data_IF_132937200538
#
_entry.id   IF_132937200538
#
_cell.length_a   1.000
_cell.length_b   1.000
_cell.length_c   1.000
_cell.angle_alpha   90.00
_cell.angle_beta   90.00
_cell.angle_gamma   90.00
#
_symmetry.space_group_name_H-M   'P 1'
#
loop_
_entity.id
_entity.type
_entity.pdbx_description
1 polymer ?
#
# COMPACT_ATOMS: atom_id res chain seq x y z
N UNK A 1 14.06 1.35 -7.98
CA UNK A 1 13.21 2.57 -8.62
C UNK A 1 11.45 1.81 -8.64
N UNK A 2 10.35 3.06 -7.18
CA UNK A 2 8.99 2.74 -7.64
C UNK A 2 8.45 2.58 -8.64
N UNK A 3 8.03 1.70 -9.50
CA UNK A 3 7.16 2.15 -10.87
C UNK A 3 5.84 2.04 -10.38
N UNK A 4 5.26 1.66 -9.45
CA UNK A 4 3.64 1.64 -9.43
C UNK A 4 3.35 2.69 -9.27
N UNK A 5 1.88 3.17 -9.41
CA UNK A 5 1.19 4.25 -8.93
C UNK A 5 -0.19 4.64 -7.72
N UNK A 6 -0.58 2.92 -8.13
CA UNK A 6 -1.02 2.58 -7.55
C UNK A 6 -1.17 1.55 -6.45
N UNK A 7 -1.39 1.14 -5.04
CA UNK A 7 -1.23 0.34 -4.11
C UNK A 7 -2.09 -0.13 -3.26
N UNK A 8 -2.49 -1.31 -3.71
CA UNK A 8 -3.96 -2.56 -3.40
C UNK A 8 -3.16 -2.74 -2.06
N UNK A 9 -3.90 -2.56 -0.30
CA UNK A 9 -3.60 -2.97 0.63
C UNK A 9 -4.91 -3.90 1.02
N UNK A 10 -4.83 -4.94 1.35
CA UNK A 10 -5.82 -5.95 1.27
C UNK A 10 -6.44 -6.07 3.04
N UNK A 11 -8.05 -6.24 2.90
CA UNK A 11 -8.53 -6.11 3.93
C UNK A 11 -9.61 -7.42 3.87
N UNK A 12 -9.79 -8.53 3.93
CA UNK A 12 -10.11 -9.83 3.21
C UNK A 12 -11.82 -9.23 3.73
N UNK A 13 -11.66 -8.58 4.98
CA UNK A 13 -13.54 -8.17 5.66
C UNK A 13 -14.26 -7.53 4.37
N UNK A 14 -13.61 -7.02 4.09
CA UNK A 14 -14.29 -6.32 2.75
C UNK A 14 -14.72 -7.11 1.37
N UNK A 15 -14.35 -8.28 1.59
CA UNK A 15 -14.54 -9.12 0.05
C UNK A 15 -15.57 -10.44 1.22
N UNK A 16 -17.11 -10.03 0.88
CA UNK A 16 -17.87 -11.32 1.42
C UNK A 16 -18.41 -12.01 0.59
N UNK A 17 -18.43 -11.88 -0.54
CA UNK A 17 -18.82 -12.61 -1.75
C UNK A 17 -18.29 -13.59 -2.28
N UNK A 18 -16.69 -13.88 -2.07
CA UNK A 18 -16.08 -14.66 -2.70
C UNK A 18 -14.52 -14.30 -2.14
N UNK A 19 -13.70 -15.27 -1.98
CA UNK A 19 -11.95 -15.57 -1.85
C UNK A 19 -11.08 -14.06 -2.01
N UNK A 20 -10.23 -13.48 -1.03
CA UNK A 20 -9.61 -12.77 -1.34
C UNK A 20 -8.41 -12.93 -2.44
N UNK A 21 -8.24 -14.34 -2.91
CA UNK A 21 -7.37 -14.15 -4.13
C UNK A 21 -8.07 -13.90 -5.53
N UNK A 22 -8.66 -14.07 -5.41
CA UNK A 22 -9.68 -14.03 -7.13
C UNK A 22 -10.24 -12.25 -6.82
N UNK A 23 -10.41 -11.39 -5.80
CA UNK A 23 -10.65 -10.11 -5.92
C UNK A 23 -8.98 -9.58 -6.22
N UNK A 24 -7.65 -9.77 -5.34
CA UNK A 24 -6.51 -9.06 -5.74
C UNK A 24 -6.30 -9.71 -7.23
N UNK A 25 -6.38 -11.41 -7.59
CA UNK A 25 -6.02 -11.15 -8.98
C UNK A 25 -6.91 -10.56 -9.80
N UNK A 26 -8.27 -10.13 -9.99
CA UNK A 26 -9.20 -8.88 -10.94
C UNK A 26 -8.40 -7.70 -11.12
N UNK A 27 -8.26 -7.39 -9.73
CA UNK A 27 -7.19 -5.89 -9.45
C UNK A 27 -6.48 -6.30 -10.06
N UNK A 28 -5.37 -7.42 -9.90
CA UNK A 28 -3.73 -7.13 -10.74
C UNK A 28 -4.12 -6.97 -12.39
N UNK A 29 -4.88 -7.96 -12.96
CA UNK A 29 -5.51 -7.73 -14.14
C UNK A 29 -6.13 -6.71 -14.79
N UNK A 30 -6.84 -5.79 -14.19
CA UNK A 30 -7.08 -4.62 -14.35
C UNK A 30 -5.84 -3.30 -14.12
N UNK A 31 -4.89 -3.76 -13.86
CA UNK A 31 -3.77 -2.74 -13.58
C UNK A 31 -3.24 -2.54 -12.39
N UNK A 32 -3.45 -3.02 -11.11
CA UNK A 32 -2.82 -2.87 -9.77
C UNK A 32 -1.65 -3.69 -10.28
N UNK A 33 -0.35 -2.74 -10.15
CA UNK A 33 1.13 -3.63 -10.00
C UNK A 33 1.73 -3.45 -8.69
N UNK A 34 0.89 -3.23 -7.35
CA UNK A 34 1.76 -3.31 -6.11
C UNK A 34 0.18 -3.48 -5.05
N UNK A 35 0.58 -4.93 -4.16
CA UNK A 35 -0.18 -5.07 -3.62
C UNK A 35 0.49 -5.36 -2.11
N UNK A 36 0.16 -4.69 -0.78
CA UNK A 36 0.06 -5.29 0.18
C UNK A 36 -0.79 -6.12 0.91
N UNK A 37 -0.28 -7.38 1.32
CA UNK A 37 -0.97 -8.12 2.11
C UNK A 37 -0.60 -8.03 3.92
N UNK A 38 -2.21 -7.27 4.10
CA UNK A 38 -2.24 -6.75 5.56
C UNK A 38 -3.54 -7.48 6.30
N UNK A 39 -3.58 -8.48 6.41
CA UNK A 39 -4.55 -9.58 7.57
C UNK A 39 -3.96 -9.42 8.91
N UNK A 40 -3.85 -8.34 9.59
CA UNK A 40 -3.24 -8.32 11.02
C UNK A 40 -3.81 -9.44 12.22
N UNK A 41 -5.00 -9.76 11.97
CA UNK A 41 -6.21 -10.97 12.26
C UNK A 41 -5.76 -12.23 12.33
N UNK A 42 -4.61 -12.74 11.28
CA UNK A 42 -4.31 -14.00 10.97
C UNK A 42 -2.99 -14.47 11.82
N UNK A 43 -2.77 -15.75 11.82
CA UNK A 43 -1.72 -16.63 12.59
C UNK A 43 -1.19 -16.52 11.15
N UNK A 44 0.74 -16.94 12.06
CA UNK A 44 1.31 -16.85 11.13
C UNK A 44 1.50 -18.06 9.71
N UNK A 45 0.51 -19.34 10.65
CA UNK A 45 0.68 -20.32 9.49
C UNK A 45 -0.40 -19.58 8.30
N UNK A 46 -1.82 -18.97 8.65
CA UNK A 46 -2.79 -18.88 7.84
C UNK A 46 -2.39 -17.57 6.65
N UNK A 47 -1.27 -16.11 7.54
CA UNK A 47 -0.65 -15.40 6.95
C UNK A 47 0.38 -16.22 6.11
N UNK A 48 0.99 -17.08 5.93
CA UNK A 48 1.82 -17.36 5.06
C UNK A 48 1.64 -18.21 3.90
N UNK A 49 0.18 -18.84 4.27
CA UNK A 49 -0.64 -19.88 3.10
C UNK A 49 -1.12 -18.46 1.99
N UNK A 50 -1.63 -17.54 2.63
CA UNK A 50 -2.54 -16.72 1.66
C UNK A 50 -1.28 -15.74 1.05
N UNK A 51 0.07 -15.08 1.40
CA UNK A 51 1.00 -15.11 1.08
C UNK A 51 1.55 -15.49 -0.25
N UNK A 52 1.47 -17.18 0.09
CA UNK A 52 2.19 -17.98 -1.22
C UNK A 52 0.97 -17.81 -2.40
N UNK A 53 0.04 -17.79 -1.73
CA UNK A 53 -1.30 -17.93 -2.85
C UNK A 53 -1.09 -16.66 -3.48
N UNK A 54 -1.03 -14.88 -2.74
CA UNK A 54 -0.88 -14.05 -3.76
C UNK A 54 0.28 -13.46 -4.42
N UNK A 55 1.38 -14.00 -4.12
CA UNK A 55 3.05 -14.05 -4.60
C UNK A 55 2.52 -14.69 -6.34
N UNK A 56 2.02 -16.17 -6.56
CA UNK A 56 1.54 -16.45 -7.66
C UNK A 56 1.05 -15.62 -8.32
N UNK A 57 -0.12 -15.06 -7.66
CA UNK A 57 -0.74 -14.00 -8.28
C UNK A 57 -0.19 -12.69 -8.66
N UNK A 58 0.14 -12.20 -7.87
CA UNK A 58 1.06 -10.92 -8.22
C UNK A 58 2.14 -11.43 -9.10
N UNK A 59 2.90 -12.34 -9.34
CA UNK A 59 4.07 -12.76 -10.31
C UNK A 59 3.47 -12.69 -11.68
N UNK A 60 2.00 -13.60 -11.69
CA UNK A 60 1.56 -13.79 -13.30
C UNK A 60 1.18 -12.26 -13.74
N UNK A 61 1.08 -11.60 -13.12
CA UNK A 61 0.41 -9.73 -13.74
C UNK A 61 1.70 -9.06 -13.12
N UNK A 62 2.90 -9.55 -12.98
CA UNK A 62 3.76 -8.43 -12.86
C UNK A 62 3.92 -7.29 -12.17
N UNK A 63 2.89 -7.75 -10.84
CA UNK A 63 2.65 -6.47 -9.48
C UNK A 63 3.79 -6.88 -8.50
N UNK A 64 4.05 -6.01 -7.77
CA UNK A 64 4.80 -7.02 -6.83
C UNK A 64 3.87 -7.06 -5.62
N UNK A 65 4.34 -7.96 -4.50
CA UNK A 65 3.66 -8.44 -3.34
C UNK A 65 4.41 -7.96 -2.20
N UNK A 66 4.02 -7.14 -1.27
CA UNK A 66 4.44 -6.57 -0.34
C UNK A 66 3.54 -6.73 1.03
N UNK A 67 4.49 -7.83 2.28
CA UNK A 67 3.88 -7.83 3.45
C UNK A 67 3.76 -7.28 4.33
N UNK A 68 2.86 -7.17 5.11
CA UNK A 68 2.52 -6.34 6.02
C UNK A 68 3.09 -6.75 7.46
N UNK A 69 4.67 -5.70 8.17
CA UNK A 69 5.02 -6.02 9.03
C UNK A 69 5.82 -7.15 9.43
N UNK A 70 5.98 -8.52 8.92
CA UNK A 70 6.01 -9.94 9.02
C UNK A 70 7.18 -9.91 7.96
N UNK A 71 8.62 -9.72 7.95
CA UNK A 71 9.37 -9.77 7.06
C UNK A 71 10.42 -11.27 6.69
N UNK A 72 9.74 -11.86 8.12
CA UNK A 72 9.74 -13.02 8.00
C UNK A 72 8.84 -13.75 6.79
N UNK A 73 7.60 -13.91 7.34
CA UNK A 73 6.60 -14.53 6.29
C UNK A 73 7.19 -13.35 4.36
N UNK A 74 7.49 -12.33 4.73
CA UNK A 74 7.48 -12.27 3.58
C UNK A 74 9.17 -12.81 2.88
N UNK A 75 9.90 -12.96 3.74
CA UNK A 75 10.88 -13.60 3.25
C UNK A 75 10.43 -14.95 2.80
N UNK A 76 10.08 -16.18 3.49
CA UNK A 76 9.60 -17.15 3.29
C UNK A 76 8.59 -17.15 2.52
N UNK A 77 7.95 -16.65 2.09
CA UNK A 77 6.91 -16.25 0.81
C UNK A 77 7.66 -16.13 -0.70
N UNK A 78 8.84 -15.34 -0.65
CA UNK A 78 9.39 -14.72 -1.76
C UNK A 78 8.58 -13.51 -2.19
N UNK A 79 7.89 -12.82 -1.15
CA UNK A 79 7.67 -11.96 -1.58
C UNK A 79 8.36 -10.54 -2.13
N UNK A 80 8.32 -9.68 -2.70
CA UNK A 80 9.20 -8.26 -3.31
C UNK A 80 9.54 -7.38 -2.59
N UNK A 81 8.62 -7.47 -0.94
CA UNK A 81 9.39 -6.98 0.14
C UNK A 81 7.98 -6.67 1.29
N UNK A 82 8.39 -6.06 1.90
CA UNK A 82 7.34 -5.62 3.50
C UNK A 82 7.32 -4.27 3.68
N UNK A 83 5.91 -4.00 4.47
CA UNK A 83 5.33 -2.63 4.52
C UNK A 83 5.44 -2.65 6.06
N UNK A 84 6.42 -1.90 6.36
CA UNK A 84 6.60 -1.12 7.87
C UNK A 84 4.97 -0.85 8.70
N UNK A 85 4.49 -0.59 9.81
CA UNK A 85 3.94 0.26 10.20
C UNK A 85 4.85 1.30 11.27
N UNK A 86 4.19 2.12 10.96
CA UNK A 86 4.68 3.70 11.84
C UNK A 86 5.25 2.59 13.15
N UNK A 87 6.40 3.18 13.74
CA UNK A 87 6.93 2.72 15.37
C UNK A 87 6.96 1.42 14.96
N UNK A 88 6.97 0.74 14.16
CA UNK A 88 7.93 -0.98 13.98
C UNK A 88 9.41 -0.65 13.77
N UNK A 89 9.85 -2.10 13.65
CA UNK A 89 11.18 -1.76 13.15
C UNK A 89 11.70 -1.32 11.89
N UNK A 90 12.97 -1.14 11.88
CA UNK A 90 13.62 0.13 11.14
C UNK A 90 13.40 -0.34 9.69
N UNK A 91 13.20 0.20 9.00
CA UNK A 91 13.55 -0.01 7.11
C UNK A 91 14.99 -0.91 7.44
N UNK A 92 16.07 -0.32 7.72
CA UNK A 92 17.18 -0.84 7.86
C UNK A 92 17.56 -2.74 7.85
N UNK A 93 16.40 -2.72 9.17
CA UNK A 93 16.47 -4.01 9.57
C UNK A 93 15.78 -5.39 8.54
N UNK A 94 14.66 -4.55 7.87
CA UNK A 94 14.03 -5.37 7.06
C UNK A 94 14.86 -5.24 5.84
N UNK A 95 15.35 -4.67 5.41
CA UNK A 95 16.54 -4.66 4.75
C UNK A 95 17.64 -6.01 4.78
N UNK A 96 18.39 -5.42 5.85
CA UNK A 96 19.14 -7.15 6.33
C UNK A 96 18.41 -8.33 6.07
N UNK A 97 17.00 -8.31 6.74
CA UNK A 97 16.54 -9.67 6.37
C UNK A 97 15.83 -10.37 4.88
N UNK A 98 15.61 -9.25 4.05
CA UNK A 98 15.33 -9.95 2.78
C UNK A 98 15.81 -9.36 1.71
N UNK A 99 17.00 -8.73 2.23
CA UNK A 99 18.07 -8.34 1.02
C UNK A 99 18.33 -6.75 0.32
N UNK A 100 19.11 -6.73 -0.23
CA UNK A 100 19.66 -5.16 -0.86
C UNK A 100 18.46 -5.07 -1.88
N UNK A 101 17.59 -5.70 -2.46
CA UNK A 101 16.50 -6.03 -3.96
C UNK A 101 15.45 -5.35 -3.54
N UNK A 102 15.18 -5.88 -1.76
CA UNK A 102 13.59 -6.24 -1.40
C UNK A 102 12.59 -4.56 -1.55
N UNK A 103 11.76 -4.48 -1.82
CA UNK A 103 10.95 -3.26 -1.63
C UNK A 103 10.58 -2.96 -0.08
N UNK A 104 10.98 -1.98 0.36
CA UNK A 104 10.68 -1.28 1.63
C UNK A 104 9.71 0.22 1.86
N UNK A 105 8.88 -0.68 2.00
CA UNK A 105 7.65 0.78 2.47
C UNK A 105 7.57 1.25 3.80
N UNK A 106 6.91 2.42 4.32
CA UNK A 106 7.03 2.75 5.89
C UNK A 106 5.45 3.53 5.17
N UNK A 107 4.63 2.92 6.52
CA UNK A 107 3.52 3.90 6.79
C UNK A 107 3.43 5.33 7.94
N UNK A 108 3.34 6.24 7.83
CA UNK A 108 3.86 7.33 8.22
C UNK A 108 2.47 8.37 8.70
N UNK A 109 2.63 9.34 9.31
CA UNK A 109 1.29 9.67 10.37
C UNK A 109 1.93 11.11 10.33
N UNK A 110 3.21 11.75 10.21
CA UNK A 110 3.39 13.15 10.07
C UNK A 110 4.90 12.91 9.31
N UNK A 111 5.44 14.34 9.26
CA UNK A 111 6.62 14.83 8.76
C UNK A 111 8.08 14.24 9.25
N UNK A 112 8.05 13.78 10.54
CA UNK A 112 8.84 13.88 11.52
C UNK A 112 9.20 12.42 11.05
N UNK A 113 8.09 11.48 11.12
CA UNK A 113 7.81 9.95 10.31
C UNK A 113 8.70 10.09 9.72
N UNK A 114 7.94 10.84 8.25
CA UNK A 114 8.58 10.18 7.15
C UNK A 114 10.08 10.56 6.54
N UNK A 115 10.68 11.65 7.43
CA UNK A 115 11.97 11.74 7.57
C UNK A 115 12.53 10.85 7.52
N UNK A 116 12.36 10.58 8.68
CA UNK A 116 13.39 9.36 9.76
C UNK A 116 12.69 8.15 8.82
N UNK A 117 11.92 7.49 8.33
CA UNK A 117 11.44 6.33 7.15
C UNK A 117 12.54 6.63 5.98
N UNK A 118 12.62 8.11 4.97
CA UNK A 118 13.80 8.20 4.50
C UNK A 118 15.07 8.08 5.10
N UNK A 119 15.62 8.60 6.12
CA UNK A 119 17.14 8.41 6.56
C UNK A 119 16.98 7.09 7.06
N UNK A 120 16.50 6.14 7.22
CA UNK A 120 16.75 4.41 7.51
C UNK A 120 16.30 3.70 6.44
N UNK A 121 16.14 4.15 4.80
CA UNK A 121 16.70 3.75 4.26
C UNK A 121 14.70 2.89 3.31
N UNK A 122 14.18 3.52 3.75
CA UNK A 122 12.57 3.19 2.95
C UNK A 122 12.39 3.40 1.65
N UNK A 123 12.08 2.62 1.06
CA UNK A 123 11.98 2.97 -0.78
C UNK A 123 11.08 3.60 -0.68
N UNK A 124 9.57 3.64 -0.23
CA UNK A 124 8.37 4.44 0.14
C UNK A 124 7.70 5.12 1.00
N UNK A 125 6.99 5.35 1.12
CA UNK A 125 6.14 6.03 2.33
C UNK A 125 4.74 6.05 1.68
N UNK A 126 3.65 5.34 3.02
CA UNK A 126 2.39 5.74 3.01
C UNK A 126 2.17 7.54 3.54
N UNK A 127 1.27 8.06 3.32
CA UNK A 127 0.86 9.31 4.13
C UNK A 127 -0.38 9.16 4.09
N UNK A 128 -1.16 9.32 5.45
CA UNK A 128 -2.24 9.56 6.32
C UNK A 128 -2.97 9.36 6.98
N UNK A 129 -4.27 8.90 7.40
CA UNK A 129 -5.19 9.72 6.44
C UNK A 129 -4.96 11.04 5.99
N UNK A 130 -5.05 11.17 4.61
CA UNK A 130 -5.41 12.37 3.89
C UNK A 130 -6.59 13.22 4.14
N UNK A 131 -7.68 12.07 3.97
CA UNK A 131 -9.20 12.17 3.99
C UNK A 131 -10.05 11.53 5.05
N UNK A 132 -11.02 12.19 5.16
CA UNK A 132 -11.70 11.43 6.40
C UNK A 132 -11.94 9.62 5.73
N UNK A 133 -11.75 9.02 6.83
CA UNK A 133 -12.18 7.39 6.53
C UNK A 133 -12.69 6.60 7.78
N UNK A 134 -14.20 6.34 7.60
CA UNK A 134 -14.51 5.43 8.98
C UNK A 134 -13.66 4.38 9.45
N UNK A 135 -12.60 3.72 8.81
CA UNK A 135 -11.51 2.79 9.49
C UNK A 135 -10.44 3.43 10.36
N UNK A 136 -10.64 5.04 10.15
CA UNK A 136 -9.71 5.61 11.11
C UNK A 136 -9.97 6.79 11.93
N UNK A 137 -11.69 7.04 12.17
CA UNK A 137 -12.45 8.04 12.65
C UNK A 137 -11.49 7.63 14.48
N UNK A 138 -10.99 6.53 15.01
CA UNK A 138 -11.01 6.01 16.26
C UNK A 138 -9.21 7.00 16.44
N UNK A 139 -8.19 7.49 15.39
CA UNK A 139 -7.44 8.07 15.36
C UNK A 139 -6.92 9.41 15.07
N UNK A 140 -8.06 10.44 15.46
CA UNK A 140 -8.24 11.56 15.05
C UNK A 140 -8.64 12.03 14.01
N UNK A 141 -8.36 13.41 13.54
CA UNK A 141 -8.59 14.18 12.30
C UNK A 141 -7.93 13.86 11.35
N UNK A 142 -8.04 13.80 10.11
CA UNK A 142 -7.64 13.39 8.68
C UNK A 142 -6.47 14.53 8.85
N UNK A 143 -5.31 13.85 8.12
CA UNK A 143 -3.62 14.60 7.72
C UNK A 143 -4.12 15.78 6.56
N UNK A 144 -5.21 15.95 5.49
CA UNK A 144 -5.39 16.92 4.95
C UNK A 144 -4.36 17.11 3.53
N UNK A 145 -4.59 17.45 2.96
CA UNK A 145 -3.83 17.84 1.47
C UNK A 145 -2.40 19.12 1.73
N UNK A 146 -2.58 19.73 2.54
CA UNK A 146 -1.60 20.82 3.34
C UNK A 146 -0.36 19.52 3.54
N UNK A 147 -0.82 19.13 4.55
CA UNK A 147 0.75 18.07 5.33
C UNK A 147 0.82 17.32 4.27
N UNK A 148 -0.18 16.69 3.65
CA UNK A 148 0.45 15.87 2.09
C UNK A 148 1.69 16.37 1.48
N UNK A 149 1.57 17.62 1.19
CA UNK A 149 1.90 18.96 0.13
C UNK A 149 3.43 18.66 1.22
N UNK A 150 3.46 19.02 2.08
CA UNK A 150 5.10 19.59 2.81
C UNK A 150 5.38 17.99 3.13
N UNK A 151 5.18 17.14 3.22
CA UNK A 151 5.41 16.15 3.39
C UNK A 151 6.32 15.18 1.54
N UNK A 152 5.05 15.65 0.74
CA UNK A 152 5.90 15.66 -0.19
C UNK A 152 6.69 16.23 -0.78
N UNK A 153 6.99 17.03 -0.66
CA UNK A 153 8.36 18.45 -0.89
C UNK A 153 9.36 17.98 0.18
N UNK A 154 9.76 17.40 1.30
CA UNK A 154 10.41 17.37 2.32
C UNK A 154 10.87 16.20 1.63
N UNK A 155 10.68 15.14 1.34
CA UNK A 155 11.12 13.73 1.47
C UNK A 155 12.12 13.62 -0.24
N UNK A 156 12.45 12.86 -0.49
CA UNK A 156 12.79 12.67 -1.65
C UNK A 156 12.25 10.96 -2.34
N UNK A 157 11.92 10.47 -1.48
CA UNK A 157 11.43 8.97 -2.08
C UNK A 157 10.18 9.24 -2.00
N UNK A 158 9.15 8.81 -2.95
CA UNK A 158 8.08 8.29 -3.52
C UNK A 158 6.67 8.59 -1.85
N UNK A 159 6.11 9.55 -2.30
CA UNK A 159 4.76 9.51 -1.20
C UNK A 159 3.58 8.77 -1.75
N UNK A 160 2.76 7.91 -1.18
CA UNK A 160 1.41 7.41 -1.66
C UNK A 160 0.68 8.29 -0.62
N UNK A 161 -0.39 8.39 -0.80
CA UNK A 161 -1.46 8.93 -0.38
C UNK A 161 -2.82 7.73 0.19
N UNK A 162 -2.98 7.95 1.46
CA UNK A 162 -3.85 7.33 1.79
C UNK A 162 -5.14 7.67 2.62
N UNK A 163 -6.09 6.75 2.91
CA UNK A 163 -6.91 7.12 3.80
C UNK A 163 -8.36 8.20 2.84
N UNK A 164 -9.33 7.07 3.04
CA UNK A 164 -10.35 8.25 2.26
C UNK A 164 -10.24 8.31 0.58
N UNK A 165 -9.27 8.24 0.52
CA UNK A 165 -8.71 7.94 -1.37
C UNK A 165 -10.28 7.31 -2.36
N UNK A 166 -10.75 8.13 -3.43
CA UNK A 166 -11.41 7.93 -4.40
C UNK A 166 -10.74 8.27 -5.51
N UNK A 167 -11.37 7.66 -6.97
CA UNK A 167 -11.39 8.61 -8.01
C UNK A 167 -10.72 10.05 -7.75
N UNK A 168 -12.00 10.69 -7.68
CA UNK A 168 -12.07 12.10 -7.64
C UNK A 168 -10.60 12.79 -6.63
N UNK A 169 -10.48 12.16 -5.88
CA UNK A 169 -9.38 12.51 -4.72
C UNK A 169 -7.74 12.08 -5.53
N UNK A 170 -7.63 11.45 -6.55
CA UNK A 170 -6.53 11.57 -6.83
C UNK A 170 -5.75 12.00 -7.39
N UNK A 171 -6.40 13.15 -8.13
CA UNK A 171 -5.82 14.41 -8.76
C UNK A 171 -5.79 15.41 -7.87
N UNK A 172 -6.40 15.28 -7.09
CA UNK A 172 -5.75 16.37 -5.90
C UNK A 172 -4.88 15.73 -4.90
N UNK A 173 -4.42 14.64 -5.16
CA UNK A 173 -2.95 14.02 -3.85
C UNK A 173 -2.05 14.27 -4.53
N UNK A 174 -2.11 14.26 -6.52
CA UNK A 174 -1.19 14.41 -7.56
C UNK A 174 -0.30 15.45 -7.38
N UNK A 175 -1.27 16.94 -7.27
CA UNK A 175 -1.22 17.61 -7.74
C UNK A 175 -0.45 18.98 -6.14
N UNK A 176 -0.68 17.52 -4.76
CA UNK A 176 0.22 17.73 -3.77
C UNK A 176 1.70 17.16 -3.82
N UNK A 177 1.80 16.61 -4.56
CA UNK A 177 3.47 15.91 -5.09
C UNK A 177 3.69 14.28 -4.60
N UNK A 178 2.06 13.91 -3.78
CA UNK A 178 1.99 12.92 -3.96
C UNK A 178 2.59 11.85 -5.54
N UNK A 179 3.28 10.83 -5.43
CA UNK A 179 3.76 9.86 -6.36
C UNK A 179 2.21 8.79 -7.04
N UNK A 180 1.55 8.42 -5.93
CA UNK A 180 0.26 7.68 -6.36
C UNK A 180 -0.43 7.77 -5.08
N UNK A 181 -1.35 6.72 -5.02
CA UNK A 181 -2.46 6.46 -4.13
C UNK A 181 -2.63 4.89 -3.24
N UNK A 182 -2.46 4.90 -2.70
CA UNK A 182 -2.69 3.64 -1.86
C UNK A 182 -4.24 3.57 -1.20
N UNK A 183 -5.05 2.16 -1.67
CA UNK A 183 -6.25 1.84 -1.73
C UNK A 183 -6.70 0.73 -1.03
N UNK A 184 -7.70 0.49 -0.04
CA UNK A 184 -8.30 -0.66 0.55
C UNK A 184 -9.83 -0.66 -0.12
N UNK A 185 -10.58 0.31 1.09
CA UNK A 185 -12.25 -0.08 0.61
C UNK A 185 -12.30 0.36 -0.97
N UNK A 186 -12.13 1.21 -1.47
CA UNK A 186 -13.26 1.71 -2.40
C UNK A 186 -12.39 0.40 -3.79
N UNK A 187 -11.70 0.05 -3.48
CA UNK A 187 -11.20 -1.17 -4.60
C UNK A 187 -12.32 -2.56 -3.84
N UNK A 188 -11.15 -2.87 -2.69
CA UNK A 188 -11.80 -4.19 -2.53
C UNK A 188 -13.53 -4.18 -1.61
N UNK A 189 -14.04 -3.09 -1.61
CA UNK A 189 -14.95 -2.82 -1.08
C UNK A 189 -16.40 -3.20 -2.33
N UNK A 190 -15.56 -2.75 -3.59
CA UNK A 190 -16.39 -2.57 -4.69
C UNK A 190 -16.71 -3.94 -5.46
N UNK A 191 -18.28 -3.81 -5.77
CA UNK A 191 -19.02 -4.92 -6.25
C UNK A 191 -18.34 -5.24 -8.13
N UNK A 192 -18.13 -4.23 -8.10
CA UNK A 192 -16.84 -4.51 -9.81
C UNK A 192 -15.53 -4.26 -9.36
N UNK A 193 -14.55 -4.96 -8.96
CA UNK A 193 -13.23 -4.64 -8.80
C UNK A 193 -12.38 -4.08 -10.07
N UNK A 194 -12.69 -4.38 -11.35
CA UNK A 194 -11.88 -4.10 -12.28
C UNK A 194 -12.48 -3.05 -12.71
N UNK A 195 -13.46 -2.86 -12.90
CA UNK A 195 -14.08 -0.96 -12.67
C UNK A 195 -13.97 -0.18 -12.04
N UNK A 196 -13.56 -0.28 -10.74
CA UNK A 196 -12.48 0.66 -9.37
C UNK A 196 -11.35 0.43 -9.66
N UNK A 197 -10.98 -0.27 -10.30
CA UNK A 197 -9.38 0.08 -10.74
C UNK A 197 -9.18 0.70 -11.55
N UNK A 198 -9.92 0.70 -12.83
CA UNK A 198 -10.14 1.09 -14.30
C UNK A 198 -10.28 2.81 -13.67
N UNK A 199 -11.22 3.00 -12.82
CA UNK A 199 -11.50 4.36 -12.31
C UNK A 199 -10.52 5.00 -11.73
N UNK A 200 -9.39 4.66 -10.99
CA UNK A 200 -8.42 5.09 -10.16
C UNK A 200 -7.25 5.06 -11.71
N UNK A 201 -6.99 4.23 -12.36
CA UNK A 201 -5.92 4.27 -13.03
C UNK A 201 -6.33 5.51 -14.44
N UNK A 202 -7.69 5.83 -14.62
CA UNK A 202 -7.53 6.71 -15.23
C UNK A 202 -7.43 8.35 -14.79
N UNK A 203 -7.82 8.15 -13.57
CA UNK A 203 -7.90 9.20 -12.50
C UNK A 203 -6.23 9.97 -12.26
N UNK A 204 -5.49 9.17 -12.66
CA UNK A 204 -4.17 9.13 -12.45
C UNK A 204 -3.45 9.39 -14.04
N UNK A 205 -4.12 9.32 -14.83
CA UNK A 205 -4.15 10.10 -16.14
C UNK A 205 -3.85 8.86 -17.69
N UNK A 206 -4.19 7.55 -16.80
CA UNK A 206 -3.43 6.82 -18.10
C UNK A 206 -2.27 5.97 -18.20
N UNK A 207 -1.94 4.96 -18.55
CA UNK A 207 -1.26 4.58 -18.79
C UNK A 207 -0.46 5.11 -20.19
#
# INVERSE_FOLDING_TARGET
MIEFRLYLVTDRRLVTARPLEDAVADACRAGVRAVQLREKDLDAKSLFELALRLRRIASSSRAALLVNDRADIARAACADGVHCPEGGFPPAVARRILGERAIIGVSTHSLEAALEAEKHGADFITFGPVFETPSKFQYGAPQGLERLRDVATAVRIPVFAIGGTTPERVRMCLDCGARGVAVVSAILGSADIERAVRDFEQAMGGL
#
